data_IF_979810638582
#
_entry.id   IF_979810638582
#
_cell.length_a   1.000
_cell.length_b   1.000
_cell.length_c   1.000
_cell.angle_alpha   90.00
_cell.angle_beta   90.00
_cell.angle_gamma   90.00
#
_symmetry.space_group_name_H-M   'P 1'
#
loop_
_entity.id
_entity.type
_entity.pdbx_description
1 polymer ?
#
# COMPACT_ATOMS: atom_id res chain seq x y z
N UNK A 1 8.31 18.47 51.89
CA UNK A 1 6.79 18.61 51.30
C UNK A 1 7.21 18.33 49.92
N UNK A 2 7.29 17.58 49.25
CA UNK A 2 7.22 18.13 47.81
C UNK A 2 5.89 17.20 46.90
N UNK A 3 5.69 18.02 45.78
CA UNK A 3 4.34 18.15 45.12
C UNK A 3 4.54 16.75 43.77
N UNK A 4 3.24 16.11 43.45
CA UNK A 4 2.27 14.86 43.09
C UNK A 4 2.66 14.59 41.73
N UNK A 5 3.12 13.83 41.54
CA UNK A 5 3.67 12.75 40.75
C UNK A 5 2.88 12.91 39.31
N UNK A 6 2.83 13.84 37.95
CA UNK A 6 2.33 13.73 36.62
C UNK A 6 2.11 12.17 36.49
N UNK A 7 1.17 11.63 36.18
CA UNK A 7 0.68 10.12 35.17
C UNK A 7 1.48 10.74 33.77
N UNK A 8 2.45 9.96 33.42
CA UNK A 8 2.39 10.31 31.77
C UNK A 8 2.01 8.83 31.35
N UNK A 9 0.57 8.96 31.22
CA UNK A 9 0.08 8.16 29.83
C UNK A 9 1.20 7.69 29.15
N UNK A 10 1.99 6.44 28.85
CA UNK A 10 2.46 5.72 28.14
C UNK A 10 1.38 4.63 26.88
N UNK A 11 0.85 5.87 25.96
CA UNK A 11 0.09 5.30 24.80
C UNK A 11 1.05 4.06 24.28
N UNK A 12 1.28 3.08 24.51
CA UNK A 12 1.63 1.77 23.88
C UNK A 12 0.92 1.66 22.45
N UNK A 13 1.30 1.91 20.95
CA UNK A 13 0.92 2.37 19.63
C UNK A 13 1.57 0.14 19.32
N UNK A 14 0.84 -0.48 19.05
CA UNK A 14 1.16 -1.55 18.59
C UNK A 14 0.93 -1.93 17.28
N UNK A 15 2.28 -1.14 16.63
CA UNK A 15 2.21 -1.05 14.87
C UNK A 15 3.99 -0.97 14.44
N UNK A 16 4.59 -0.31 15.75
CA UNK A 16 5.97 0.12 15.10
C UNK A 16 7.11 -0.58 14.55
N UNK A 17 7.08 -1.83 15.07
CA UNK A 17 8.71 -2.36 14.89
C UNK A 17 8.81 -3.69 13.63
N UNK A 18 8.03 -3.55 12.31
CA UNK A 18 8.18 -3.98 11.10
C UNK A 18 8.30 -3.13 10.00
N UNK A 19 8.56 -1.92 10.26
CA UNK A 19 8.03 -1.10 9.19
C UNK A 19 9.47 -0.08 9.06
N UNK A 20 10.47 -0.77 9.88
CA UNK A 20 11.97 -0.33 10.21
C UNK A 20 12.96 -0.97 8.51
N UNK A 21 12.19 -1.97 7.47
CA UNK A 21 12.98 -2.18 6.54
C UNK A 21 12.88 -1.00 5.49
N UNK A 22 12.60 0.15 6.23
CA UNK A 22 12.69 1.52 4.99
C UNK A 22 13.44 1.25 4.04
N UNK A 23 12.36 1.09 2.31
CA UNK A 23 13.26 1.02 1.77
C UNK A 23 14.31 1.94 1.09
N UNK A 24 15.38 0.92 1.30
CA UNK A 24 17.11 1.20 0.68
C UNK A 24 17.11 2.15 0.14
N UNK A 25 17.11 3.36 0.84
CA UNK A 25 16.95 4.76 0.19
C UNK A 25 17.43 4.62 -1.31
N UNK A 26 16.77 4.16 -2.52
CA UNK A 26 16.98 3.88 -3.89
C UNK A 26 16.06 4.10 -4.68
N UNK A 27 16.47 5.09 -5.71
CA UNK A 27 15.62 5.62 -6.76
C UNK A 27 14.62 4.27 -7.67
N UNK A 28 13.64 4.65 -8.31
CA UNK A 28 12.77 3.98 -9.31
C UNK A 28 13.65 3.06 -9.86
N UNK A 29 14.70 3.71 -10.66
CA UNK A 29 15.91 3.06 -11.54
C UNK A 29 16.53 1.53 -10.96
N UNK A 30 17.21 2.24 -9.83
CA UNK A 30 18.07 1.29 -8.53
C UNK A 30 16.39 -0.14 -8.31
N UNK A 31 15.28 0.10 -8.15
CA UNK A 31 14.34 -0.28 -7.42
C UNK A 31 14.29 -1.44 -8.19
N UNK A 32 13.70 -0.96 -10.28
CA UNK A 32 13.37 -2.14 -10.87
C UNK A 32 14.62 -2.38 -11.24
N UNK A 33 15.56 -2.40 -11.52
CA UNK A 33 17.06 -2.99 -11.83
C UNK A 33 17.06 -4.35 -10.68
N UNK A 34 16.79 -3.84 -9.43
CA UNK A 34 16.82 -5.10 -8.49
C UNK A 34 15.50 -5.97 -8.59
N UNK A 35 14.94 -5.48 -8.81
CA UNK A 35 13.30 -6.30 -9.04
C UNK A 35 13.35 -7.32 -9.59
N UNK A 36 13.78 -6.66 -11.13
CA UNK A 36 14.10 -7.60 -12.15
C UNK A 36 15.01 -8.53 -12.03
N UNK A 37 16.25 -8.58 -11.69
CA UNK A 37 17.58 -9.52 -11.33
C UNK A 37 16.77 -10.61 -10.62
N UNK A 38 15.74 -10.10 -9.81
CA UNK A 38 15.15 -11.74 -8.72
C UNK A 38 13.76 -12.44 -9.61
N UNK A 39 13.61 -11.52 -10.93
CA UNK A 39 12.37 -12.43 -12.02
C UNK A 39 13.23 -12.91 -13.41
N UNK A 40 13.40 -14.09 -12.52
CA UNK A 40 14.42 -15.10 -13.34
C UNK A 40 13.51 -15.06 -14.84
N UNK A 41 14.00 -14.86 -15.86
CA UNK A 41 13.57 -14.92 -17.34
C UNK A 41 12.79 -13.90 -17.68
N UNK A 42 12.42 -13.06 -16.92
CA UNK A 42 11.66 -11.56 -17.50
C UNK A 42 12.17 -10.53 -17.87
N UNK A 43 11.51 -9.55 -18.55
CA UNK A 43 12.36 -8.62 -19.30
C UNK A 43 11.96 -7.26 -19.07
N UNK A 44 12.01 -6.35 -19.24
CA UNK A 44 11.67 -5.01 -18.99
C UNK A 44 10.64 -4.82 -19.78
N UNK A 45 10.77 -5.40 -21.05
CA UNK A 45 9.50 -5.39 -22.40
C UNK A 45 7.98 -6.15 -21.59
N UNK A 46 8.79 -7.47 -20.84
CA UNK A 46 7.29 -8.09 -19.93
C UNK A 46 6.21 -7.69 -18.98
N UNK A 47 7.20 -6.50 -18.08
CA UNK A 47 7.09 -5.74 -17.12
C UNK A 47 6.40 -4.36 -17.91
N UNK A 48 6.29 -3.69 -18.57
CA UNK A 48 5.86 -2.51 -19.26
C UNK A 48 4.61 -3.24 -19.85
N UNK A 49 4.27 -4.25 -20.56
CA UNK A 49 3.04 -5.28 -21.05
C UNK A 49 2.41 -5.99 -20.14
N UNK A 50 2.72 -6.36 -19.00
CA UNK A 50 2.07 -6.80 -18.17
C UNK A 50 1.31 -5.66 -16.75
N UNK A 51 2.33 -4.41 -17.21
CA UNK A 51 1.76 -3.28 -15.53
C UNK A 51 0.82 -2.48 -16.94
N UNK A 52 0.41 -2.73 -18.25
CA UNK A 52 0.03 -1.75 -18.90
C UNK A 52 0.93 -0.30 -19.12
N UNK A 53 2.30 -0.41 -19.29
CA UNK A 53 2.84 0.83 -19.42
C UNK A 53 3.89 0.97 -20.53
N UNK A 54 3.75 2.10 -21.68
CA UNK A 54 4.84 1.65 -22.66
C UNK A 54 6.21 1.20 -22.09
N UNK A 55 6.53 0.62 -23.06
CA UNK A 55 7.87 0.42 -22.85
C UNK A 55 9.30 1.17 -23.05
N UNK A 56 8.80 2.69 -23.80
CA UNK A 56 9.33 3.64 -23.80
C UNK A 56 9.33 4.34 -22.54
N UNK A 57 8.55 4.46 -22.15
CA UNK A 57 8.18 5.52 -20.80
C UNK A 57 8.92 4.39 -19.18
N UNK A 58 8.51 2.94 -19.00
CA UNK A 58 9.52 2.23 -18.41
C UNK A 58 10.89 2.49 -18.72
N UNK A 59 11.50 2.47 -19.90
CA UNK A 59 13.43 2.56 -20.28
C UNK A 59 13.42 4.01 -20.03
N UNK A 60 12.60 4.63 -19.93
CA UNK A 60 13.39 5.87 -19.80
C UNK A 60 13.36 6.17 -18.09
N UNK A 61 12.05 5.67 -17.17
CA UNK A 61 12.52 5.42 -15.86
C UNK A 61 13.71 4.84 -15.25
N UNK A 62 13.74 3.76 -15.98
CA UNK A 62 15.14 2.92 -15.74
C UNK A 62 16.26 3.46 -16.00
N UNK A 63 16.28 4.61 -17.01
CA UNK A 63 17.53 5.20 -16.81
C UNK A 63 17.83 6.23 -16.71
N UNK A 64 16.87 6.83 -15.72
CA UNK A 64 16.62 8.08 -15.03
C UNK A 64 16.66 9.53 -16.26
N UNK A 65 16.40 9.09 -18.01
CA UNK A 65 16.35 9.82 -18.14
C UNK A 65 14.54 10.92 -18.27
N UNK A 66 13.82 10.40 -17.66
CA UNK A 66 12.63 10.89 -17.15
C UNK A 66 12.18 11.22 -15.73
N UNK A 67 11.85 12.11 -15.55
CA UNK A 67 11.37 12.39 -13.77
C UNK A 67 10.24 11.58 -13.60
N UNK A 68 10.02 11.31 -12.10
CA UNK A 68 9.69 10.58 -11.54
C UNK A 68 8.62 10.66 -10.78
N UNK A 69 8.55 12.16 -10.35
CA UNK A 69 8.07 12.56 -9.15
C UNK A 69 6.20 12.74 -9.56
N UNK A 70 6.10 12.77 -10.83
CA UNK A 70 4.17 12.97 -11.28
C UNK A 70 3.94 11.70 -12.01
N UNK A 71 4.59 10.21 -11.15
CA UNK A 71 3.85 9.16 -11.75
C UNK A 71 2.63 8.87 -10.57
N UNK A 72 1.59 8.30 -12.14
CA UNK A 72 0.38 8.18 -11.50
C UNK A 72 0.55 6.73 -10.74
N UNK A 73 -0.26 7.09 -9.30
CA UNK A 73 -0.29 5.82 -8.44
C UNK A 73 -0.74 4.91 -8.85
N UNK A 74 -1.80 4.36 -9.63
CA UNK A 74 -2.12 3.58 -10.18
C UNK A 74 -0.63 2.72 -11.24
N UNK A 75 0.39 3.44 -11.57
CA UNK A 75 1.30 3.10 -12.50
C UNK A 75 2.39 2.36 -11.58
N UNK A 76 2.31 2.72 -10.32
CA UNK A 76 3.39 2.70 -8.76
C UNK A 76 2.95 0.95 -8.53
N UNK A 77 1.56 1.02 -8.51
CA UNK A 77 0.81 -0.25 -7.78
C UNK A 77 0.74 -1.20 -9.20
N UNK A 78 0.63 -1.21 -10.29
CA UNK A 78 0.72 -1.96 -11.52
C UNK A 78 1.85 -2.40 -11.49
N UNK A 79 3.33 -2.14 -11.39
CA UNK A 79 4.48 -2.33 -11.12
C UNK A 79 4.52 -3.13 -9.88
N UNK A 80 4.54 -3.12 -8.41
CA UNK A 80 4.32 -3.99 -7.70
C UNK A 80 3.77 -5.34 -7.78
N UNK A 81 2.72 -5.30 -7.82
CA UNK A 81 1.36 -6.27 -8.45
C UNK A 81 1.86 -7.35 -9.64
N UNK A 82 2.66 -6.15 -10.74
CA UNK A 82 3.83 -7.20 -11.34
C UNK A 82 4.43 -7.91 -11.21
N UNK A 83 5.40 -7.87 -10.49
CA UNK A 83 6.87 -8.63 -9.59
C UNK A 83 5.84 -9.04 -8.55
N UNK A 84 4.76 -9.08 -8.00
CA UNK A 84 4.00 -10.07 -6.87
C UNK A 84 3.94 -11.07 -7.81
N UNK A 85 3.14 -11.01 -9.65
CA UNK A 85 2.90 -11.95 -10.12
C UNK A 85 3.42 -13.01 -10.60
N UNK A 86 5.05 -12.20 -10.43
CA UNK A 86 6.03 -12.96 -10.79
C UNK A 86 6.67 -13.72 -9.84
N UNK A 87 6.14 -13.92 -8.39
CA UNK A 87 6.56 -14.66 -7.35
C UNK A 87 7.75 -13.62 -6.25
N UNK A 88 8.26 -12.25 -7.44
CA UNK A 88 9.23 -11.09 -6.13
C UNK A 88 8.54 -10.71 -5.32
N UNK A 89 9.14 -10.89 -3.92
CA UNK A 89 8.68 -9.73 -2.79
C UNK A 89 8.74 -8.53 -2.85
N UNK A 90 7.64 -7.74 -2.82
CA UNK A 90 7.97 -5.82 -3.45
C UNK A 90 6.12 -5.63 -2.82
N UNK A 91 6.24 -4.22 -1.82
CA UNK A 91 5.46 -3.44 -1.78
C UNK A 91 5.16 -2.53 -2.48
N UNK A 92 4.38 -1.67 -2.92
CA UNK A 92 3.11 -0.12 -3.58
C UNK A 92 4.32 0.28 -2.47
N UNK A 93 4.80 0.88 -1.26
CA UNK A 93 5.39 1.18 -0.11
C UNK A 93 6.57 1.55 -1.02
N UNK A 94 7.01 0.60 -1.40
CA UNK A 94 8.73 0.51 -2.23
C UNK A 94 8.87 1.69 -3.29
N UNK A 95 7.71 1.23 -4.34
CA UNK A 95 7.63 1.76 -5.35
C UNK A 95 7.71 3.55 -4.58
N UNK A 96 6.50 3.99 -4.64
CA UNK A 96 6.26 5.43 -3.88
C UNK A 96 7.22 6.25 -2.81
N UNK A 97 8.13 5.40 -2.39
CA UNK A 97 9.59 5.73 -1.49
C UNK A 97 10.29 6.00 -2.83
N UNK A 98 10.37 5.02 -3.70
CA UNK A 98 11.57 5.33 -5.00
C UNK A 98 11.23 6.43 -5.74
N UNK A 99 10.06 6.91 -5.60
CA UNK A 99 9.69 8.23 -6.04
C UNK A 99 9.50 9.42 -5.42
N UNK A 100 10.62 9.24 -4.11
CA UNK A 100 10.04 10.50 -2.92
C UNK A 100 8.90 10.67 -2.73
N UNK A 101 7.81 9.80 -3.05
CA UNK A 101 5.97 10.19 -1.93
C UNK A 101 5.53 8.91 -1.22
N UNK A 102 5.22 9.29 -0.16
CA UNK A 102 4.66 8.89 0.97
C UNK A 102 3.89 7.90 0.20
N UNK A 103 3.50 6.96 0.61
CA UNK A 103 2.79 5.75 -0.17
C UNK A 103 1.25 6.22 0.45
N UNK A 104 0.56 6.21 -0.74
CA UNK A 104 -1.15 6.59 -0.02
C UNK A 104 -1.38 5.42 0.67
N UNK A 105 -2.53 5.63 1.35
CA UNK A 105 -3.58 4.11 1.88
C UNK A 105 -4.04 3.90 1.01
N UNK A 106 -4.45 2.43 1.78
CA UNK A 106 -4.74 1.42 0.65
C UNK A 106 -5.40 1.44 -0.43
N UNK A 107 -5.30 1.56 -2.15
CA UNK A 107 -6.72 1.60 -2.61
C UNK A 107 -7.96 0.70 -1.93
N UNK A 108 -8.79 1.46 -2.77
CA UNK A 108 -10.90 1.06 -2.37
C UNK A 108 -10.69 -0.70 -3.02
N UNK A 109 -9.97 -0.63 -3.77
CA UNK A 109 -10.11 -2.49 -3.87
C UNK A 109 -8.89 -3.24 -3.22
N UNK A 110 -7.95 -2.90 -2.52
CA UNK A 110 -6.83 -2.72 -1.43
C UNK A 110 -7.40 -3.14 -0.12
N UNK A 111 -8.41 -2.37 0.21
CA UNK A 111 -9.34 -2.46 1.47
C UNK A 111 -10.70 -3.01 1.15
N UNK A 112 -11.11 -3.10 0.25
CA UNK A 112 -11.92 -4.29 0.21
C UNK A 112 -11.46 -5.46 0.27
N UNK A 113 -10.47 -5.67 -0.77
CA UNK A 113 -9.97 -7.29 -0.43
C UNK A 113 -9.57 -7.68 0.77
N UNK A 114 -8.86 -6.56 1.55
CA UNK A 114 -8.27 -7.26 2.98
C UNK A 114 -9.57 -7.07 4.04
N UNK A 115 -10.77 -6.27 4.08
CA UNK A 115 -11.86 -6.67 4.54
C UNK A 115 -12.65 -8.15 4.12
N UNK A 116 -12.56 -8.32 3.13
CA UNK A 116 -12.95 -10.05 2.65
C UNK A 116 -12.32 -10.78 3.09
N UNK A 117 -11.15 -10.76 2.82
CA UNK A 117 -9.96 -11.51 3.16
C UNK A 117 -10.29 -11.92 4.84
N UNK A 118 -10.48 -11.11 5.74
CA UNK A 118 -10.27 -11.17 7.08
C UNK A 118 -12.35 -11.83 7.38
N UNK A 119 -12.99 -10.95 6.85
CA UNK A 119 -14.46 -11.87 6.79
C UNK A 119 -14.82 -13.45 6.68
N UNK A 120 -13.62 -14.33 5.62
CA UNK A 120 -13.72 -15.10 5.12
C UNK A 120 -13.12 -16.16 6.37
N UNK A 121 -12.44 -15.50 7.17
CA UNK A 121 -11.73 -16.30 8.34
C UNK A 121 -12.38 -16.45 9.37
N UNK A 122 -13.37 -15.49 9.33
CA UNK A 122 -13.66 -15.99 10.59
C UNK A 122 -15.08 -16.57 10.53
N UNK A 123 -15.39 -17.51 11.93
CA UNK A 123 -16.77 -18.52 11.85
C UNK A 123 -18.11 -17.74 11.79
N UNK A 124 -19.11 -18.55 11.37
CA UNK A 124 -20.21 -17.54 10.79
C UNK A 124 -21.06 -17.19 11.52
N UNK A 125 -20.23 -17.14 13.38
CA UNK A 125 -21.25 -16.03 14.41
C UNK A 125 -20.51 -15.07 14.28
N UNK A 126 -19.28 -14.86 13.66
CA UNK A 126 -18.31 -13.84 13.83
C UNK A 126 -18.71 -12.97 12.63
N UNK A 127 -18.75 -13.67 11.58
CA UNK A 127 -19.16 -12.98 10.56
C UNK A 127 -20.84 -12.00 10.53
N UNK A 128 -21.76 -12.53 11.38
CA UNK A 128 -22.72 -12.15 11.66
C UNK A 128 -23.09 -10.85 12.61
N UNK A 129 -22.01 -10.88 13.30
CA UNK A 129 -20.96 -9.86 14.14
C UNK A 129 -20.86 -8.59 13.66
N UNK A 130 -20.17 -8.85 12.39
CA UNK A 130 -18.87 -7.95 11.43
C UNK A 130 -20.16 -6.93 10.97
N UNK A 131 -21.03 -7.99 10.54
CA UNK A 131 -22.50 -7.85 9.43
C UNK A 131 -22.99 -6.15 10.43
N UNK A 132 -23.57 -6.74 11.39
CA UNK A 132 -24.56 -6.30 12.32
C UNK A 132 -23.76 -4.67 12.91
N UNK A 133 -22.34 -4.55 12.72
CA UNK A 133 -21.37 -4.02 13.40
C UNK A 133 -21.42 -2.97 12.33
N UNK A 134 -21.35 -3.35 11.03
CA UNK A 134 -20.52 -2.53 9.91
C UNK A 134 -22.45 -2.03 9.71
N UNK A 135 -23.68 -2.75 9.54
CA UNK A 135 -24.71 -1.84 9.39
C UNK A 135 -25.08 -0.63 10.57
N UNK A 136 -24.79 -0.97 11.96
CA UNK A 136 -24.80 0.19 12.93
C UNK A 136 -24.08 0.98 12.69
N UNK A 137 -22.96 1.20 12.15
CA UNK A 137 -21.72 1.95 11.65
C UNK A 137 -22.60 3.00 10.43
N UNK A 138 -23.71 2.14 9.36
CA UNK A 138 -23.58 3.08 8.51
C UNK A 138 -25.15 3.70 8.81
N UNK A 139 -25.90 2.86 9.62
CA UNK A 139 -26.99 4.15 10.09
C UNK A 139 -26.85 5.66 11.34
N UNK A 140 -25.42 5.20 11.78
CA UNK A 140 -25.32 6.45 12.39
C UNK A 140 -24.12 7.24 11.38
N UNK A 141 -23.61 7.30 10.27
CA UNK A 141 -23.22 8.21 9.15
C UNK A 141 -24.73 8.55 8.32
N UNK A 142 -25.23 7.77 7.97
CA UNK A 142 -26.62 8.52 7.28
C UNK A 142 -27.31 9.21 8.34
N UNK A 143 -27.60 8.93 9.50
CA UNK A 143 -28.44 9.74 10.52
C UNK A 143 -27.47 11.02 10.96
N UNK A 144 -26.26 11.44 11.22
CA UNK A 144 -25.56 12.75 10.98
C UNK A 144 -25.60 13.31 9.43
N UNK A 145 -25.99 12.18 8.85
CA UNK A 145 -26.04 13.60 7.34
C UNK A 145 -27.28 14.18 7.40
N UNK A 146 -28.46 13.97 7.84
CA UNK A 146 -29.66 14.16 8.11
C UNK A 146 -30.13 15.55 8.49
N UNK A 147 -29.28 15.95 9.73
CA UNK A 147 -29.09 16.84 10.99
C UNK A 147 -28.57 17.90 10.58
N UNK A 148 -27.81 17.81 9.26
CA UNK A 148 -27.09 19.45 8.60
C UNK A 148 -27.49 19.74 7.48
N UNK A 149 -28.69 19.79 7.35
CA UNK A 149 -29.28 20.69 5.88
C UNK A 149 -30.46 21.66 6.92
#
# INVERSE_FOLDING_TARGET
MPDPVSVTSHQNHPGEDVAEDLARGEDLAALLERLLSQAEGKTQKDLAREAGISYQTLNAWANRTRGTSRIDPDRLRALAGTFRKWGVTTTPREFFAAVGRPAPGPSNEEREARLLWFYRQLPDRQQRLLVEDAEVMFKVVRVGQSVGQ
#
